data_IF_669360301435
#
_entry.id   IF_669360301435
#
_cell.length_a   1.000
_cell.length_b   1.000
_cell.length_c   1.000
_cell.angle_alpha   90.00
_cell.angle_beta   90.00
_cell.angle_gamma   90.00
#
_symmetry.space_group_name_H-M   'P 1'
#
loop_
_entity.id
_entity.type
_entity.pdbx_description
1 polymer ?
#
# COMPACT_ATOMS: atom_id res chain seq x y z
N UNK A 1 20.93 -8.72 -3.75
CA UNK A 1 19.76 -9.52 -3.20
C UNK A 1 19.82 -8.94 -2.14
N UNK A 2 18.88 -8.28 -1.54
CA UNK A 2 18.87 -7.13 -0.55
C UNK A 2 17.90 -7.74 0.73
N UNK A 3 19.14 -8.39 1.70
CA UNK A 3 18.44 -9.21 2.64
C UNK A 3 17.17 -8.09 3.71
N UNK A 4 16.51 -8.12 4.01
CA UNK A 4 15.29 -7.89 4.28
C UNK A 4 15.55 -8.06 5.77
N UNK A 5 15.39 -6.61 6.60
CA UNK A 5 15.75 -6.28 8.04
C UNK A 5 15.11 -5.50 8.48
N UNK A 6 15.03 -5.63 9.67
CA UNK A 6 13.70 -4.91 10.95
C UNK A 6 13.71 -3.86 10.80
N UNK A 7 12.23 -3.26 10.24
CA UNK A 7 11.52 -2.09 9.65
C UNK A 7 11.77 -1.74 8.31
N UNK A 8 12.47 -2.51 7.56
CA UNK A 8 12.75 -2.39 6.41
C UNK A 8 13.38 -1.14 5.79
N UNK A 9 14.49 -1.01 6.37
CA UNK A 9 15.59 -0.06 6.46
C UNK A 9 16.87 -1.20 5.45
N UNK A 10 17.64 -0.83 4.85
CA UNK A 10 19.02 -1.36 4.38
C UNK A 10 19.76 -1.29 5.46
N UNK A 11 20.78 -2.43 5.95
CA UNK A 11 21.78 -2.34 6.78
C UNK A 11 23.24 -1.72 6.37
N UNK A 12 23.57 -1.60 5.09
CA UNK A 12 24.77 -1.69 4.42
C UNK A 12 24.28 0.61 4.41
N UNK A 13 23.45 0.57 4.43
CA UNK A 13 23.55 2.66 3.32
C UNK A 13 22.15 3.06 4.59
N UNK A 14 21.32 2.42 5.07
CA UNK A 14 20.14 3.03 5.93
C UNK A 14 19.10 3.56 4.88
N UNK A 15 18.99 3.39 3.41
CA UNK A 15 17.78 3.70 3.09
C UNK A 15 16.71 2.73 3.42
N UNK A 16 15.57 3.71 3.72
CA UNK A 16 13.99 3.02 3.81
C UNK A 16 13.65 2.39 2.62
N UNK A 17 13.51 1.30 2.47
CA UNK A 17 12.95 0.24 1.61
C UNK A 17 11.37 0.92 1.59
N UNK A 18 10.97 -0.37 0.23
CA UNK A 18 9.47 -0.17 0.48
C UNK A 18 8.67 -1.00 0.79
N UNK A 19 7.83 -0.64 2.01
CA UNK A 19 7.30 -1.31 2.46
C UNK A 19 5.81 -1.73 2.18
N UNK A 20 5.00 -2.23 2.40
CA UNK A 20 3.27 -2.78 1.71
C UNK A 20 2.79 -1.93 3.37
N UNK A 21 1.25 -1.77 2.90
CA UNK A 21 0.65 -1.19 4.36
C UNK A 21 0.33 -1.74 5.12
N UNK A 22 0.37 -3.82 4.95
CA UNK A 22 0.37 -4.32 5.79
C UNK A 22 1.43 -4.71 6.82
N UNK A 23 2.69 -4.81 5.82
CA UNK A 23 4.10 -4.67 7.08
C UNK A 23 4.06 -3.43 7.68
N UNK A 24 3.46 -2.16 7.41
CA UNK A 24 4.06 -1.41 8.41
C UNK A 24 2.82 -1.47 9.25
N UNK A 25 1.23 -1.95 9.24
CA UNK A 25 0.53 -1.72 10.07
C UNK A 25 1.23 -2.97 11.53
N UNK A 26 1.66 -4.36 10.81
CA UNK A 26 2.01 -5.22 11.75
C UNK A 26 3.22 -4.90 12.44
N UNK A 27 4.10 -4.09 11.96
CA UNK A 27 4.92 -3.37 12.51
C UNK A 27 4.89 -2.13 13.55
N UNK A 28 3.44 -1.59 13.29
CA UNK A 28 3.30 -0.07 14.54
C UNK A 28 2.54 -0.58 15.27
N UNK A 29 1.43 -1.41 15.10
CA UNK A 29 0.61 -2.09 15.74
C UNK A 29 0.38 -2.62 17.15
N UNK A 30 -0.51 -3.43 18.28
CA UNK A 30 -0.03 -4.34 19.25
C UNK A 30 -0.45 -5.67 18.67
N UNK A 31 0.12 -6.33 18.10
CA UNK A 31 -0.50 -7.84 17.66
C UNK A 31 -2.09 -8.47 18.25
N UNK A 32 -2.69 -8.30 17.02
CA UNK A 32 -4.26 -8.55 17.43
C UNK A 32 -4.98 -7.57 17.94
N UNK A 33 -4.63 -6.46 17.87
CA UNK A 33 -5.23 -5.32 18.09
C UNK A 33 -5.66 -4.59 16.45
N UNK A 34 -4.98 -4.39 15.88
CA UNK A 34 -5.75 -3.98 14.49
C UNK A 34 -7.00 -4.58 14.14
N UNK A 35 -7.81 -3.50 13.87
CA UNK A 35 -8.94 -3.77 13.62
C UNK A 35 -9.23 -2.82 12.00
N UNK A 36 -9.11 -3.34 11.24
CA UNK A 36 -9.76 -2.56 9.79
C UNK A 36 -10.80 -1.91 9.71
N UNK A 37 -11.19 -0.54 8.94
CA UNK A 37 -12.31 0.36 9.24
C UNK A 37 -12.90 0.80 7.39
N UNK A 38 -13.64 0.71 7.19
CA UNK A 38 -13.87 0.73 5.77
C UNK A 38 -13.28 -0.14 4.72
N UNK A 39 -12.97 -1.32 4.92
CA UNK A 39 -12.41 -1.85 4.01
C UNK A 39 -12.91 -2.33 2.44
N UNK A 40 -14.36 -2.08 2.39
CA UNK A 40 -15.29 -1.77 1.04
C UNK A 40 -14.91 -0.21 0.51
N UNK A 41 -14.43 0.41 1.21
CA UNK A 41 -14.47 2.34 0.74
C UNK A 41 -13.66 1.85 -0.80
N UNK A 42 -14.50 2.65 -2.04
CA UNK A 42 -13.88 2.68 -3.15
C UNK A 42 -14.10 4.33 -3.97
N UNK A 43 -13.26 4.05 -4.65
CA UNK A 43 -12.68 5.73 -5.14
C UNK A 43 -13.89 6.27 -6.07
N UNK A 44 -14.85 6.82 -6.41
CA UNK A 44 -15.62 7.76 -7.18
C UNK A 44 -15.57 8.65 -8.05
N UNK A 45 -15.70 8.97 -9.21
CA UNK A 45 -15.29 10.34 -9.60
C UNK A 45 -16.75 10.90 -10.04
N UNK A 46 -16.72 12.13 -8.94
CA UNK A 46 -17.72 12.44 -8.69
C UNK A 46 -17.80 14.35 -9.48
N UNK A 47 -16.54 14.09 -10.33
CA UNK A 47 -16.08 15.85 -11.30
C UNK A 47 -16.68 15.40 -12.95
N UNK A 48 -16.52 14.21 -12.90
CA UNK A 48 -16.25 13.38 -14.15
C UNK A 48 -15.12 13.86 -15.05
N UNK A 49 -14.18 13.74 -14.20
CA UNK A 49 -12.77 13.70 -14.84
C UNK A 49 -12.27 13.33 -16.43
N UNK A 50 -12.20 14.04 -17.55
CA UNK A 50 -11.84 13.86 -18.71
C UNK A 50 -10.82 12.66 -19.34
N UNK A 51 -9.78 12.29 -18.27
CA UNK A 51 -9.26 11.28 -18.08
C UNK A 51 -10.05 9.67 -17.30
N UNK A 52 -11.06 9.95 -17.32
CA UNK A 52 -11.80 8.78 -16.14
C UNK A 52 -11.45 7.68 -17.27
N UNK A 53 -11.08 7.52 -18.32
CA UNK A 53 -10.77 6.38 -19.14
C UNK A 53 -9.74 5.47 -18.94
N UNK A 54 -8.43 6.72 -18.56
CA UNK A 54 -7.13 6.26 -18.53
C UNK A 54 -7.07 5.99 -16.73
N UNK A 55 -7.58 6.30 -15.36
CA UNK A 55 -8.26 6.29 -14.62
C UNK A 55 -8.74 4.64 -14.40
N UNK A 56 -10.20 4.40 -15.04
CA UNK A 56 -10.70 3.56 -14.99
C UNK A 56 -9.72 2.03 -15.90
N UNK A 57 -8.95 2.14 -16.56
CA UNK A 57 -8.12 1.17 -16.87
C UNK A 57 -6.95 0.56 -16.35
N UNK A 58 -6.35 1.59 -15.56
CA UNK A 58 -5.10 1.47 -14.45
C UNK A 58 -5.63 0.91 -13.44
N UNK A 59 -7.10 1.51 -12.69
CA UNK A 59 -6.95 0.88 -11.63
C UNK A 59 -7.45 -0.44 -10.85
N UNK A 60 -7.51 -1.54 -12.03
CA UNK A 60 -7.38 -2.68 -12.06
C UNK A 60 -5.81 -3.11 -12.21
N UNK A 61 -5.24 -2.63 -12.43
CA UNK A 61 -3.55 -2.84 -12.53
C UNK A 61 -2.69 -2.33 -11.42
N UNK A 62 -3.33 -1.11 -10.73
CA UNK A 62 -2.84 -0.82 -9.23
C UNK A 62 -3.68 -1.66 -7.99
N UNK A 63 -4.40 -1.89 -8.19
CA UNK A 63 -5.35 -3.48 -7.25
C UNK A 63 -4.05 -4.51 -7.55
N UNK A 64 -3.53 -4.96 -8.51
CA UNK A 64 -2.85 -6.11 -9.06
C UNK A 64 -1.98 -6.14 -8.45
N UNK A 65 -0.99 -4.79 -8.27
CA UNK A 65 0.16 -4.75 -7.78
C UNK A 65 0.60 -4.74 -5.82
N UNK A 66 -0.72 -4.23 -5.55
CA UNK A 66 -0.53 -4.38 -3.92
C UNK A 66 -0.91 -5.51 -3.28
N UNK A 67 -0.87 -6.76 -3.77
CA UNK A 67 -1.25 -8.29 -2.65
C UNK A 67 -0.16 -8.82 -2.70
#
# INVERSE_FOLDING_TARGET
MYKKVEMNVCEECGHYLKMTSSERIELSIDPGTWNPMDEDMVSADPIKFHSRNLIKSVLPLLKKRQG
#
